data_IF_574012812728
#
_entry.id   IF_574012812728
#
_cell.length_a   1.000
_cell.length_b   1.000
_cell.length_c   1.000
_cell.angle_alpha   90.00
_cell.angle_beta   90.00
_cell.angle_gamma   90.00
#
_symmetry.space_group_name_H-M   'P 1'
#
loop_
_entity.id
_entity.type
_entity.pdbx_description
1 polymer ?
#
# COMPACT_ATOMS: atom_id res chain seq x y z
N UNK A 1 6.60 -6.15 6.62
CA UNK A 1 5.44 -6.78 7.08
C UNK A 1 5.70 -8.32 8.11
N UNK A 2 6.80 -9.14 8.19
CA UNK A 2 7.21 -10.13 8.36
C UNK A 2 7.01 -10.05 9.86
N UNK A 3 7.76 -8.86 10.66
CA UNK A 3 7.74 -9.15 11.74
C UNK A 3 6.59 -8.72 12.50
N UNK A 4 5.43 -8.16 11.77
CA UNK A 4 4.14 -8.07 12.16
C UNK A 4 3.37 -9.36 11.74
N UNK A 5 3.12 -10.42 10.89
CA UNK A 5 3.26 -11.86 10.68
C UNK A 5 3.19 -12.58 12.25
N UNK A 6 4.79 -12.33 12.41
CA UNK A 6 5.02 -13.12 13.26
C UNK A 6 4.41 -12.91 14.78
N UNK A 7 4.52 -11.60 14.95
CA UNK A 7 3.80 -11.39 16.21
C UNK A 7 2.19 -11.26 16.31
N UNK A 8 1.77 -11.68 15.41
CA UNK A 8 0.16 -11.90 15.03
C UNK A 8 0.16 -13.93 14.97
N UNK A 9 1.05 -14.05 14.84
CA UNK A 9 0.93 -15.88 14.96
C UNK A 9 1.55 -16.02 16.40
N UNK A 10 2.19 -15.55 16.93
CA UNK A 10 2.62 -15.51 18.63
C UNK A 10 0.98 -15.19 19.22
N UNK A 11 -0.10 -14.70 18.65
CA UNK A 11 -1.21 -14.49 19.40
C UNK A 11 -2.18 -15.05 18.99
N UNK A 12 -1.73 -15.89 18.55
CA UNK A 12 -2.48 -17.65 17.71
C UNK A 12 -3.47 -16.85 16.87
N UNK A 13 -3.09 -16.11 15.94
CA UNK A 13 -3.46 -15.72 14.67
C UNK A 13 -3.05 -16.22 13.52
N UNK A 14 -4.30 -17.22 12.66
CA UNK A 14 -4.16 -17.82 11.33
C UNK A 14 -4.12 -17.39 10.39
N UNK A 15 -3.29 -17.77 9.25
CA UNK A 15 -2.68 -17.06 8.09
C UNK A 15 -3.30 -18.16 7.41
N UNK A 16 -4.24 -18.44 6.42
CA UNK A 16 -4.83 -19.55 5.25
C UNK A 16 -5.06 -18.89 4.24
N UNK A 17 -4.30 -19.46 2.49
CA UNK A 17 -4.95 -19.15 1.18
C UNK A 17 -6.47 -18.78 1.33
N UNK A 18 -6.90 -19.94 2.02
CA UNK A 18 -8.45 -20.42 1.56
C UNK A 18 -8.93 -20.33 3.35
N UNK A 19 -10.55 -19.45 3.88
CA UNK A 19 -11.41 -19.42 4.57
C UNK A 19 -12.49 -19.67 4.64
N UNK A 20 -13.41 -20.22 5.68
CA UNK A 20 -14.78 -20.17 5.84
C UNK A 20 -14.72 -18.79 6.54
N UNK A 21 -15.79 -17.69 6.41
CA UNK A 21 -15.98 -16.80 6.64
C UNK A 21 -16.85 -17.65 7.95
N UNK A 22 -16.36 -16.54 9.11
CA UNK A 22 -16.67 -16.90 10.24
C UNK A 22 -16.62 -15.43 11.31
N UNK A 23 -18.03 -15.23 11.74
CA UNK A 23 -17.93 -13.64 12.66
C UNK A 23 -17.72 -12.72 11.48
N UNK A 24 -17.07 -11.30 12.24
CA UNK A 24 -17.73 -10.49 11.35
C UNK A 24 -16.09 -10.41 10.25
N UNK A 25 -16.23 -9.82 9.28
CA UNK A 25 -15.09 -10.03 7.79
C UNK A 25 -14.39 -8.46 7.44
N UNK A 26 -13.26 -8.52 7.77
CA UNK A 26 -13.02 -6.82 7.05
C UNK A 26 -11.67 -7.55 5.47
N UNK A 27 -12.47 -6.32 5.06
CA UNK A 27 -11.71 -6.20 3.69
C UNK A 27 -10.51 -5.56 3.32
N UNK A 28 -9.17 -5.73 3.06
CA UNK A 28 -8.55 -4.86 2.51
C UNK A 28 -7.41 -5.35 1.50
N UNK A 29 -8.07 -5.86 0.20
CA UNK A 29 -7.28 -6.36 -0.85
C UNK A 29 -6.88 -5.51 -1.70
N UNK A 30 -6.77 -4.23 -1.27
CA UNK A 30 -5.82 -3.16 -1.63
C UNK A 30 -6.78 -2.67 -3.24
N UNK A 31 -6.02 -2.71 -4.48
CA UNK A 31 -6.48 -1.96 -5.50
C UNK A 31 -7.41 -2.66 -6.06
N UNK A 32 -7.42 -4.23 -6.00
CA UNK A 32 -8.46 -5.15 -6.31
C UNK A 32 -9.58 -4.95 -5.90
N UNK A 33 -9.92 -4.73 -4.80
CA UNK A 33 -11.33 -4.34 -4.09
C UNK A 33 -11.87 -3.09 -4.75
N UNK A 34 -10.94 -2.32 -4.75
CA UNK A 34 -11.37 -1.45 -5.30
C UNK A 34 -12.36 -1.00 -6.50
N UNK A 35 -11.09 -1.31 -7.82
CA UNK A 35 -11.41 -2.05 -9.28
C UNK A 35 -13.21 -2.65 -8.96
N UNK A 36 -13.45 -4.18 -8.22
CA UNK A 36 -14.27 -4.73 -7.88
C UNK A 36 -15.22 -4.10 -8.07
N UNK A 37 -15.43 -3.37 -6.80
CA UNK A 37 -16.65 -2.20 -5.95
C UNK A 37 -17.07 -1.61 -7.43
N UNK A 38 -15.90 -0.34 -8.45
CA UNK A 38 -16.23 0.60 -9.33
C UNK A 38 -17.04 -0.40 -10.48
N UNK A 39 -16.45 -1.74 -10.67
CA UNK A 39 -17.01 -2.38 -11.54
C UNK A 39 -18.75 -2.78 -10.94
N UNK A 40 -18.91 -3.36 -9.93
CA UNK A 40 -19.87 -3.64 -9.65
C UNK A 40 -21.15 -2.62 -9.68
N UNK A 41 -20.99 -1.13 -8.82
CA UNK A 41 -21.44 -0.72 -8.84
C UNK A 41 -21.58 1.16 -9.81
N UNK A 42 -20.76 0.48 -11.26
CA UNK A 42 -20.64 1.03 -12.57
C UNK A 42 -20.73 2.64 -12.14
N UNK A 43 -19.49 2.58 -11.40
CA UNK A 43 -19.26 4.30 -10.88
C UNK A 43 -17.36 4.08 -10.49
N UNK A 44 -17.20 4.87 -10.87
CA UNK A 44 -15.67 5.39 -10.11
C UNK A 44 -16.03 5.15 -8.40
N UNK A 45 -15.42 4.00 -7.52
CA UNK A 45 -14.77 3.80 -6.17
C UNK A 45 -13.32 4.24 -5.72
N UNK A 46 -12.44 3.50 -6.88
CA UNK A 46 -10.99 3.70 -6.64
C UNK A 46 -10.55 3.36 -7.80
N UNK A 47 -8.72 3.14 -8.02
CA UNK A 47 -7.91 3.18 -8.35
C UNK A 47 -6.74 2.13 -8.13
N UNK A 48 -5.94 1.98 -9.19
CA UNK A 48 -4.41 1.49 -8.75
C UNK A 48 -3.95 2.44 -9.14
N UNK A 49 -2.62 2.88 -8.46
CA UNK A 49 -1.64 3.95 -8.77
C UNK A 49 -0.20 2.77 -9.08
N UNK A 50 -0.17 2.51 -10.05
CA UNK A 50 1.48 1.69 -10.34
C UNK A 50 2.93 3.06 -9.55
N UNK A 51 3.20 2.05 -9.01
CA UNK A 51 4.67 2.50 -8.31
C UNK A 51 5.65 1.43 -9.08
N UNK A 52 6.79 1.99 -9.33
CA UNK A 52 8.79 1.18 -9.54
C UNK A 52 9.34 1.69 -8.42
N UNK A 53 10.31 0.81 -8.33
CA UNK A 53 11.08 0.90 -7.29
C UNK A 53 12.40 -0.58 -7.31
N UNK A 54 13.37 0.02 -7.18
CA UNK A 54 14.85 -0.60 -7.06
C UNK A 54 15.29 -0.95 -5.70
N UNK A 55 15.94 -1.94 -5.59
CA UNK A 55 16.90 -2.46 -4.68
C UNK A 55 18.32 -2.75 -5.44
N UNK A 56 19.48 -1.68 -4.48
CA UNK A 56 20.90 -2.11 -4.43
C UNK A 56 21.17 -2.83 -3.56
N UNK A 57 22.01 -3.34 -3.37
CA UNK A 57 23.36 -4.19 -3.01
C UNK A 57 24.16 -2.82 -2.45
N UNK A 58 23.47 -1.79 -1.14
CA UNK A 58 24.65 -0.68 -1.20
C UNK A 58 24.27 -0.17 0.26
N UNK A 59 25.43 -0.71 1.44
CA UNK A 59 25.42 -0.78 2.76
C UNK A 59 25.30 1.20 3.48
N UNK A 60 23.86 1.43 3.67
CA UNK A 60 24.08 2.63 4.21
C UNK A 60 23.25 3.34 5.37
N UNK A 61 23.43 1.73 6.12
CA UNK A 61 22.74 1.48 7.39
C UNK A 61 22.90 2.72 8.47
N UNK A 62 24.21 3.20 8.26
CA UNK A 62 24.42 4.50 9.73
C UNK A 62 23.80 5.46 8.81
N UNK A 63 23.00 5.77 7.61
CA UNK A 63 22.87 7.14 7.16
C UNK A 63 20.73 7.06 6.77
N UNK A 64 20.65 8.76 6.91
CA UNK A 64 19.06 8.50 6.98
C UNK A 64 18.90 8.66 5.87
N UNK A 65 17.46 8.47 5.65
CA UNK A 65 16.42 8.32 4.36
C UNK A 65 16.52 9.80 3.45
N UNK A 66 16.68 9.62 2.49
CA UNK A 66 16.99 10.99 1.69
C UNK A 66 15.95 11.18 0.98
N UNK A 67 15.36 12.16 0.62
CA UNK A 67 14.16 12.48 -0.56
C UNK A 67 15.13 13.51 -1.27
N UNK A 68 14.92 13.47 -2.65
CA UNK A 68 15.65 14.39 -3.66
C UNK A 68 15.21 14.16 -5.13
N UNK A 69 14.70 14.76 -5.67
CA UNK A 69 13.97 15.29 -7.01
C UNK A 69 13.35 13.88 -7.37
N UNK A 70 11.88 14.12 -6.00
CA UNK A 70 10.46 13.17 -6.31
C UNK A 70 10.83 11.77 -5.72
N UNK A 71 12.37 11.57 -5.83
CA UNK A 71 12.75 9.85 -5.01
C UNK A 71 13.30 9.83 -3.78
N UNK A 72 12.87 8.78 -3.24
CA UNK A 72 13.66 8.10 -2.16
C UNK A 72 14.42 7.07 -2.04
N UNK A 73 15.38 7.86 -0.67
CA UNK A 73 16.54 7.01 -1.01
C UNK A 73 16.52 6.41 0.61
N UNK A 74 16.16 4.71 0.68
CA UNK A 74 15.79 4.45 2.22
C UNK A 74 16.85 3.19 2.31
N UNK A 75 17.57 3.27 3.16
CA UNK A 75 18.31 2.28 3.98
C UNK A 75 17.45 1.74 4.60
N UNK A 76 18.03 0.31 4.73
CA UNK A 76 17.67 -0.64 4.91
C UNK A 76 18.70 -1.32 6.10
N UNK A 77 18.12 -1.81 7.12
CA UNK A 77 18.58 -2.53 8.26
C UNK A 77 19.99 -3.76 8.14
N UNK A 78 19.29 -4.31 6.91
CA UNK A 78 20.13 -5.23 5.98
C UNK A 78 21.05 -5.13 5.76
N UNK A 79 21.20 -3.66 5.04
CA UNK A 79 22.47 -3.52 4.52
C UNK A 79 22.08 -3.12 3.21
N UNK A 80 21.07 -3.19 2.61
CA UNK A 80 20.24 -2.94 1.41
C UNK A 80 19.79 -1.02 1.10
N UNK A 81 19.86 -0.97 0.02
CA UNK A 81 19.31 0.40 -0.16
C UNK A 81 18.02 0.26 -1.09
N UNK A 82 16.90 0.82 -0.95
CA UNK A 82 15.96 1.43 -1.38
C UNK A 82 15.55 2.17 -2.38
N UNK A 83 15.64 2.56 -3.94
CA UNK A 83 15.21 3.94 -4.01
C UNK A 83 13.59 3.62 -4.99
N UNK A 84 13.00 4.73 -5.23
CA UNK A 84 12.07 4.52 -5.57
C UNK A 84 11.00 6.02 -4.87
N UNK A 85 10.33 6.35 -5.74
CA UNK A 85 9.39 5.25 -6.49
C UNK A 85 8.73 5.79 -8.39
N UNK A 86 8.25 5.58 -9.03
CA UNK A 86 7.86 6.31 -10.08
C UNK A 86 6.06 6.10 -9.35
N UNK A 87 4.95 6.85 -9.76
CA UNK A 87 3.88 6.83 -10.00
C UNK A 87 2.88 7.33 -10.96
N UNK A 88 2.27 6.49 -11.57
CA UNK A 88 1.70 6.42 -13.03
C UNK A 88 -0.06 5.59 -12.72
N UNK A 89 -0.28 6.65 -13.30
CA UNK A 89 -2.33 6.50 -13.41
C UNK A 89 -2.45 5.81 -14.35
N UNK A 90 -1.61 5.29 -15.73
CA UNK A 90 -1.79 5.06 -16.91
C UNK A 90 -1.03 3.89 -16.87
N UNK A 91 -1.04 2.65 -17.49
CA UNK A 91 0.14 1.64 -17.49
C UNK A 91 -0.75 -0.02 -18.12
N UNK A 92 0.48 -0.63 -18.68
CA UNK A 92 -0.51 -1.64 -19.56
C UNK A 92 -0.42 -3.13 -18.53
N UNK A 93 0.64 -3.04 -17.57
CA UNK A 93 0.76 -4.19 -16.76
C UNK A 93 0.96 -3.45 -15.11
N UNK A 94 0.24 -3.89 -14.28
CA UNK A 94 0.42 -3.51 -13.48
C UNK A 94 1.62 -4.22 -12.65
N UNK A 95 2.05 -5.51 -12.76
CA UNK A 95 2.84 -6.44 -12.20
C UNK A 95 4.38 -6.28 -12.73
N UNK A 96 5.06 -5.69 -13.72
CA UNK A 96 6.21 -5.84 -14.31
C UNK A 96 6.51 -4.10 -14.42
N UNK A 97 8.04 -4.36 -14.56
CA UNK A 97 8.65 -3.08 -14.56
C UNK A 97 8.70 -2.77 -16.37
N UNK A 98 9.01 -1.11 -16.46
CA UNK A 98 9.42 -0.77 -17.58
C UNK A 98 10.32 0.71 -17.34
N UNK A 99 9.96 1.14 -18.75
CA UNK A 99 11.44 2.20 -19.38
C UNK A 99 11.18 3.52 -18.09
N UNK A 100 10.15 3.58 -17.12
CA UNK A 100 9.97 4.80 -16.37
C UNK A 100 10.56 4.10 -15.38
N UNK A 101 10.90 2.83 -14.81
CA UNK A 101 12.02 2.40 -14.23
C UNK A 101 13.33 3.06 -14.34
N UNK A 102 13.30 2.63 -15.65
CA UNK A 102 14.99 2.73 -16.27
C UNK A 102 15.24 4.49 -16.36
N UNK A 103 14.31 5.51 -16.40
CA UNK A 103 14.54 6.09 -16.29
C UNK A 103 14.58 6.62 -14.20
N UNK A 104 13.85 6.27 -13.87
CA UNK A 104 14.45 6.22 -12.11
C UNK A 104 15.53 5.70 -11.89
N UNK A 105 16.01 4.80 -12.54
CA UNK A 105 17.25 4.89 -11.93
C UNK A 105 18.18 5.56 -12.61
N UNK A 106 18.29 6.03 -13.52
CA UNK A 106 19.40 7.18 -14.35
C UNK A 106 19.21 8.53 -13.56
N UNK A 107 18.01 8.70 -12.85
CA UNK A 107 18.28 10.00 -12.06
C UNK A 107 18.72 9.77 -10.75
N UNK A 108 18.66 8.42 -10.15
CA UNK A 108 19.20 7.92 -8.75
C UNK A 108 20.66 7.18 -8.98
N UNK A 109 21.00 7.04 -10.11
CA UNK A 109 22.74 7.59 -10.39
C UNK A 109 23.30 9.06 -10.23
N UNK A 110 22.39 9.47 -10.78
CA UNK A 110 23.10 10.95 -10.97
C UNK A 110 23.06 11.70 -9.20
N UNK A 111 22.11 11.16 -8.78
CA UNK A 111 21.89 11.56 -7.62
C UNK A 111 22.86 11.15 -6.56
N UNK A 112 22.90 9.85 -6.80
CA UNK A 112 23.65 9.24 -5.86
C UNK A 112 24.76 8.57 -6.58
N UNK A 113 25.73 9.08 -6.83
CA UNK A 113 26.75 8.80 -8.22
C UNK A 113 27.55 7.17 -7.42
N UNK A 114 27.47 6.74 -6.66
CA UNK A 114 27.92 5.33 -5.48
C UNK A 114 27.10 4.15 -6.35
N UNK A 115 25.96 4.37 -6.64
CA UNK A 115 24.92 3.52 -7.00
C UNK A 115 25.41 2.85 -8.41
N UNK A 116 26.56 3.11 -9.07
CA UNK A 116 27.11 2.58 -10.31
C UNK A 116 27.80 1.41 -9.89
N UNK A 117 28.50 1.47 -8.98
CA UNK A 117 29.42 0.34 -8.62
C UNK A 117 28.41 -0.50 -7.52
N UNK A 118 27.24 -0.06 -7.17
CA UNK A 118 26.56 -1.15 -6.47
C UNK A 118 25.71 -2.04 -7.25
N UNK A 119 25.96 -3.38 -6.74
CA UNK A 119 24.74 -4.69 -7.03
C UNK A 119 23.32 -4.15 -7.16
N UNK A 120 23.01 -4.13 -8.36
CA UNK A 120 21.38 -4.14 -8.68
C UNK A 120 20.54 -5.15 -8.17
N UNK A 121 20.08 -5.17 -7.49
CA UNK A 121 19.28 -6.89 -6.66
C UNK A 121 18.14 -7.20 -7.06
N UNK A 122 17.30 -6.13 -7.03
CA UNK A 122 15.80 -6.47 -7.73
C UNK A 122 14.88 -5.20 -7.87
N UNK A 123 14.40 -5.28 -8.94
CA UNK A 123 13.50 -4.37 -9.66
C UNK A 123 11.93 -4.67 -8.96
N UNK A 124 11.15 -4.09 -8.55
CA UNK A 124 9.44 -4.67 -8.60
C UNK A 124 8.68 -3.20 -9.66
N UNK A 125 7.12 -3.84 -9.27
CA UNK A 125 6.22 -2.78 -9.39
C UNK A 125 4.99 -3.12 -8.75
N UNK A 126 3.89 -2.03 -8.72
CA UNK A 126 2.70 -2.73 -7.46
C UNK A 126 1.76 -1.26 -7.71
N UNK A 127 0.55 -2.15 -7.32
CA UNK A 127 0.03 -0.72 -7.45
C UNK A 127 -0.42 -0.48 -5.98
N UNK A 128 -0.70 1.09 -5.80
CA UNK A 128 -1.16 1.82 -4.69
C UNK A 128 -2.69 1.68 -4.52
N UNK A 129 -3.76 1.02 -3.86
CA UNK A 129 -4.58 1.65 -3.91
C UNK A 129 -5.34 3.10 -3.66
N UNK A 130 -5.76 3.79 -4.27
CA UNK A 130 -6.39 4.91 -4.09
C UNK A 130 -8.30 5.27 -4.58
N UNK A 131 -8.12 5.50 -3.36
CA UNK A 131 -10.13 5.86 -3.74
C UNK A 131 -10.14 7.23 -4.30
N UNK A 132 -11.56 7.70 -4.80
CA UNK A 132 -12.10 8.40 -5.67
C UNK A 132 -11.62 9.58 -4.60
N UNK A 133 -12.49 9.42 -3.32
CA UNK A 133 -11.60 10.51 -2.27
C UNK A 133 -10.58 11.06 -1.74
N UNK A 134 -9.78 10.35 -2.28
CA UNK A 134 -8.31 10.67 -1.95
C UNK A 134 -7.93 10.17 -0.59
N UNK A 135 -8.56 9.89 0.33
CA UNK A 135 -8.74 9.89 1.86
C UNK A 135 -9.10 8.17 1.75
N UNK A 136 -8.70 7.05 2.83
CA UNK A 136 -8.71 5.95 2.94
C UNK A 136 -10.29 5.91 3.35
N UNK A 137 -10.66 4.30 2.97
CA UNK A 137 -12.13 4.31 3.18
C UNK A 137 -12.45 3.15 4.33
N UNK A 138 -12.94 3.41 5.28
CA UNK A 138 -13.32 2.74 6.38
C UNK A 138 -14.17 2.55 6.48
N UNK A 139 -14.94 1.87 6.92
CA UNK A 139 -16.32 1.13 7.88
C UNK A 139 -17.29 0.33 6.90
N UNK A 140 -18.67 -0.24 6.66
CA UNK A 140 -19.32 -0.86 6.27
C UNK A 140 -18.83 -1.32 4.72
N UNK A 141 -18.71 -2.86 4.23
CA UNK A 141 -18.65 -2.74 3.05
C UNK A 141 -19.64 -2.29 1.74
N UNK A 142 -19.29 -1.43 0.77
CA UNK A 142 -20.40 -0.97 0.13
C UNK A 142 -21.32 -2.21 -1.29
N UNK A 143 -20.17 -3.62 -0.87
CA UNK A 143 -21.36 -4.49 -1.45
C UNK A 143 -22.18 -5.77 -0.77
N UNK A 144 -20.54 -5.65 0.70
CA UNK A 144 -21.41 -7.13 0.91
C UNK A 144 -21.55 -6.47 2.64
N UNK A 145 -22.86 -6.33 2.71
CA UNK A 145 -23.70 -6.20 4.01
C UNK A 145 -23.26 -6.53 5.10
N UNK A 146 -22.47 -7.50 5.38
CA UNK A 146 -21.83 -8.10 6.70
C UNK A 146 -20.62 -8.19 6.95
N UNK A 147 -19.96 -7.02 5.84
CA UNK A 147 -18.36 -7.40 6.25
C UNK A 147 -18.06 -5.55 5.93
N UNK A 148 -16.92 -5.40 6.30
CA UNK A 148 -15.84 -4.25 6.77
C UNK A 148 -15.21 -3.62 5.71
N UNK A 149 -14.73 -2.42 5.25
CA UNK A 149 -13.53 -2.18 4.69
C UNK A 149 -12.88 -1.00 5.00
N UNK A 150 -11.36 -1.49 4.89
CA UNK A 150 -10.10 -0.93 5.48
C UNK A 150 -9.31 -0.77 4.24
N UNK A 151 -9.06 0.42 3.19
CA UNK A 151 -8.51 0.34 1.87
C UNK A 151 -8.00 1.58 1.35
N UNK A 152 -7.23 1.59 0.68
CA UNK A 152 -7.57 3.27 -0.10
C UNK A 152 -6.06 4.14 1.06
N UNK A 153 -5.47 3.46 1.33
CA UNK A 153 -4.75 3.84 2.25
C UNK A 153 -3.57 4.73 1.23
N UNK A 154 -3.28 4.28 -0.05
CA UNK A 154 -1.97 5.29 -0.95
C UNK A 154 -0.66 4.94 -0.60
N UNK A 155 -0.49 6.52 -0.52
CA UNK A 155 1.01 6.59 -0.07
C UNK A 155 1.59 6.90 1.43
N UNK A 156 0.14 7.02 2.23
CA UNK A 156 0.37 7.04 3.87
C UNK A 156 -0.02 5.99 4.41
N UNK A 157 -0.34 4.89 3.57
CA UNK A 157 -1.39 3.71 4.45
C UNK A 157 -0.76 2.85 5.69
N UNK A 158 1.11 3.36 5.39
CA UNK A 158 1.74 2.39 6.02
C UNK A 158 1.72 3.32 7.92
N UNK A 159 1.44 4.66 7.98
CA UNK A 159 1.91 5.46 8.64
C UNK A 159 0.47 5.86 9.43
N UNK A 160 -0.70 5.37 8.84
CA UNK A 160 -1.73 5.61 9.33
C UNK A 160 -2.86 4.23 10.03
N UNK A 161 -1.64 3.10 9.31
CA UNK A 161 -2.30 1.71 10.01
C UNK A 161 -2.47 1.50 11.35
N UNK A 162 -1.60 2.10 12.48
CA UNK A 162 -2.36 1.90 13.90
C UNK A 162 -3.74 2.60 14.19
N UNK A 163 -3.45 3.98 13.42
CA UNK A 163 -4.91 4.59 13.81
C UNK A 163 -6.07 3.65 13.21
N UNK A 164 -5.99 3.58 12.21
CA UNK A 164 -7.13 2.56 11.24
C UNK A 164 -7.61 1.38 12.02
N UNK A 165 -6.68 0.51 11.97
CA UNK A 165 -6.47 -0.68 13.37
C UNK A 165 -7.45 -0.26 14.60
N UNK A 166 -7.64 0.72 15.25
CA UNK A 166 -7.99 1.20 16.37
C UNK A 166 -9.31 1.52 16.23
N UNK A 167 -9.47 2.22 15.09
CA UNK A 167 -10.93 2.61 14.73
C UNK A 167 -11.86 1.59 14.40
N UNK A 168 -11.32 0.83 13.54
CA UNK A 168 -12.03 -0.37 12.94
C UNK A 168 -12.19 -1.35 14.00
N UNK A 169 -11.04 -2.00 14.92
CA UNK A 169 -11.57 -2.58 16.20
C UNK A 169 -12.53 -2.36 16.93
N UNK A 170 -12.68 -1.02 17.89
CA UNK A 170 -13.56 -0.39 18.07
C UNK A 170 -15.10 -0.53 17.28
N UNK A 171 -15.33 -0.16 16.54
CA UNK A 171 -16.05 -0.25 15.22
C UNK A 171 -16.74 -1.85 15.05
N UNK A 172 -15.95 -2.33 15.01
CA UNK A 172 -16.57 -4.26 14.99
C UNK A 172 -16.60 -4.77 16.08
N UNK A 173 -16.18 -4.70 17.43
CA UNK A 173 -16.18 -5.60 18.36
C UNK A 173 -16.81 -4.76 19.33
N UNK A 174 -16.90 -3.43 19.27
CA UNK A 174 -17.13 -1.80 20.52
C UNK A 174 -18.68 -2.20 19.99
N UNK A 175 -18.86 -1.49 17.95
CA UNK A 175 -19.85 -0.51 17.70
C UNK A 175 -19.39 0.57 18.08
N UNK A 176 -18.19 1.06 18.44
CA UNK A 176 -18.12 2.82 18.69
C UNK A 176 -17.65 3.13 17.40
N UNK A 177 -18.41 3.90 16.43
CA UNK A 177 -17.67 4.88 15.45
C UNK A 177 -17.56 5.55 15.50
N UNK A 178 -16.03 6.56 15.43
CA UNK A 178 -15.12 7.07 15.69
C UNK A 178 -14.42 7.32 13.87
N UNK A 179 -14.98 6.95 13.03
CA UNK A 179 -14.63 7.36 11.25
C UNK A 179 -14.89 8.39 11.18
N UNK A 180 -13.92 9.09 10.58
CA UNK A 180 -13.90 10.75 10.54
C UNK A 180 -14.84 10.23 8.96
N UNK A 181 -16.01 11.46 8.78
CA UNK A 181 -16.72 11.77 7.87
C UNK A 181 -15.80 11.50 6.36
N UNK A 182 -14.92 12.25 5.92
CA UNK A 182 -14.19 11.94 4.92
C UNK A 182 -13.64 10.42 3.94
N UNK A 183 -13.59 9.32 5.92
CA UNK A 183 -13.36 8.35 5.33
C UNK A 183 -14.23 7.20 4.96
N UNK A 184 -16.15 7.94 5.36
CA UNK A 184 -16.91 6.64 4.92
C UNK A 184 -17.01 6.55 3.43
N UNK A 185 -17.07 5.17 2.83
CA UNK A 185 -17.34 4.33 1.85
C UNK A 185 -18.28 5.96 0.67
N UNK A 186 -19.49 6.16 1.55
CA UNK A 186 -20.04 6.85 0.69
C UNK A 186 -19.68 8.25 0.18
N UNK A 187 -18.18 8.79 0.56
CA UNK A 187 -17.38 10.05 -0.31
C UNK A 187 -17.08 9.61 -1.16
N UNK A 188 -16.38 8.26 -1.40
CA UNK A 188 -15.96 7.62 -2.55
C UNK A 188 -16.37 7.54 -3.44
N UNK A 189 -18.01 7.63 -3.26
CA UNK A 189 -19.00 7.49 -4.42
C UNK A 189 -19.52 8.60 -5.24
N UNK A 190 -19.05 9.93 -5.29
CA UNK A 190 -19.67 11.22 -5.27
C UNK A 190 -18.06 11.85 -6.22
#
# INVERSE_FOLDING_TARGET
CDALAEALRLRGVSFAKEATDQGKTLLDAGAEDLFHISKVLNRPFGNGVKGQAVLFDLDRRECRQVFAQSLHFIPHADGTLAVGSTSERYYEDASSTDENLDRLITDALAILPELKSAKLILKWAGLRPRTQSRAPVLGAHPLYPDAYIANGGFKIGLGMAPRIAEIMADLMLEGIDQIPDDFRPEKSLF
#
